data_IF_875344831858
#
_entry.id   IF_875344831858
#
_cell.length_a   1.000
_cell.length_b   1.000
_cell.length_c   1.000
_cell.angle_alpha   90.00
_cell.angle_beta   90.00
_cell.angle_gamma   90.00
#
_symmetry.space_group_name_H-M   'P 1'
#
loop_
_entity.id
_entity.type
_entity.pdbx_description
1 polymer ?
#
# COMPACT_ATOMS: atom_id res chain seq x y z
N UNK A 1 -5.90 -32.84 23.24
CA UNK A 1 -5.33 -32.07 23.70
C UNK A 1 -4.99 -31.13 22.35
N UNK A 2 -4.73 -29.72 22.91
CA UNK A 2 -4.46 -28.90 21.82
C UNK A 2 -3.30 -28.85 21.48
N UNK A 3 -3.47 -28.82 19.79
CA UNK A 3 -1.95 -28.83 19.32
C UNK A 3 -0.71 -28.08 20.00
N UNK A 4 0.42 -28.51 19.52
CA UNK A 4 1.51 -27.50 20.04
C UNK A 4 3.11 -27.76 19.09
N UNK A 5 3.27 -26.21 18.75
CA UNK A 5 4.07 -26.23 17.91
C UNK A 5 5.26 -26.14 18.68
N UNK A 6 6.63 -27.00 18.93
CA UNK A 6 7.62 -26.83 19.54
C UNK A 6 9.30 -26.73 18.42
N UNK A 7 9.60 -25.34 18.11
CA UNK A 7 10.33 -24.80 17.17
C UNK A 7 12.16 -25.57 17.49
N UNK A 8 12.51 -27.04 16.92
CA UNK A 8 13.80 -27.05 17.19
C UNK A 8 14.91 -26.03 17.50
N UNK A 9 15.92 -26.35 17.96
CA UNK A 9 17.26 -25.31 17.58
C UNK A 9 17.84 -25.29 16.71
N UNK A 10 18.44 -24.12 16.52
CA UNK A 10 18.91 -23.87 15.03
C UNK A 10 20.44 -23.59 15.29
N UNK A 11 21.29 -23.67 14.50
CA UNK A 11 23.00 -23.27 15.20
C UNK A 11 23.20 -22.12 15.31
N UNK A 12 22.53 -20.96 14.92
CA UNK A 12 22.58 -19.99 15.53
C UNK A 12 22.07 -19.10 16.69
N UNK A 13 21.37 -20.12 17.01
CA UNK A 13 19.89 -19.63 17.99
C UNK A 13 18.28 -20.70 18.04
N UNK A 14 18.05 -19.67 19.18
CA UNK A 14 16.20 -20.92 19.04
C UNK A 14 15.62 -19.96 17.86
N UNK A 15 14.90 -20.36 17.31
CA UNK A 15 14.20 -19.66 16.26
C UNK A 15 13.07 -19.62 16.89
N UNK A 16 12.14 -18.58 16.93
CA UNK A 16 10.92 -17.83 16.92
C UNK A 16 9.84 -17.30 16.22
N UNK A 17 8.67 -17.08 16.71
CA UNK A 17 7.24 -16.93 15.85
C UNK A 17 6.70 -15.68 16.65
N UNK A 18 6.52 -14.85 15.92
CA UNK A 18 6.12 -13.35 16.84
C UNK A 18 7.93 -12.32 16.81
N UNK A 19 7.92 -12.84 18.11
CA UNK A 19 8.82 -11.54 18.98
C UNK A 19 10.52 -12.69 18.89
N UNK A 20 11.53 -11.80 19.38
CA UNK A 20 12.73 -12.71 19.80
C UNK A 20 12.65 -13.18 21.27
N UNK A 21 11.67 -12.63 21.72
CA UNK A 21 11.38 -13.47 23.41
C UNK A 21 11.67 -15.01 23.68
N UNK A 22 12.82 -15.33 24.27
CA UNK A 22 12.83 -17.12 24.79
C UNK A 22 11.69 -17.24 25.33
N UNK A 23 10.71 -17.99 24.97
CA UNK A 23 10.27 -18.95 25.36
C UNK A 23 10.13 -20.58 26.09
N UNK A 24 9.84 -20.55 26.94
CA UNK A 24 9.53 -21.98 27.71
C UNK A 24 9.61 -23.37 26.81
N UNK A 25 10.81 -24.04 26.76
CA UNK A 25 10.88 -25.42 25.96
C UNK A 25 10.76 -24.63 24.23
N UNK A 26 10.91 -23.79 24.10
CA UNK A 26 10.66 -23.10 22.24
C UNK A 26 9.30 -23.56 21.91
N UNK A 27 8.08 -23.59 23.11
CA UNK A 27 7.15 -24.19 22.64
C UNK A 27 5.77 -23.24 23.07
N UNK A 28 5.30 -23.30 21.73
CA UNK A 28 3.74 -22.66 21.22
C UNK A 28 2.36 -23.37 21.62
N UNK A 29 1.54 -22.68 22.45
CA UNK A 29 0.28 -23.67 22.11
C UNK A 29 -0.80 -22.97 21.26
N UNK A 30 -1.51 -23.65 20.63
CA UNK A 30 -2.47 -23.50 19.97
C UNK A 30 -3.50 -22.94 20.46
N UNK A 31 -4.03 -22.13 20.61
CA UNK A 31 -5.54 -21.71 21.64
C UNK A 31 -6.37 -21.55 21.21
N UNK A 32 -6.33 -21.07 19.21
CA UNK A 32 -7.65 -21.18 18.21
C UNK A 32 -7.14 -21.09 17.01
N UNK A 33 -8.02 -22.18 15.99
CA UNK A 33 -7.23 -21.34 14.64
C UNK A 33 -9.17 -22.11 13.60
N UNK A 34 -8.96 -21.17 12.53
CA UNK A 34 -9.91 -21.23 11.87
C UNK A 34 -9.22 -21.15 10.29
N UNK A 35 -9.82 -21.13 9.27
CA UNK A 35 -8.93 -21.16 8.03
C UNK A 35 -8.40 -20.34 7.56
N UNK A 36 -8.59 -18.98 8.50
CA UNK A 36 -7.93 -17.96 7.94
C UNK A 36 -7.13 -16.94 8.81
N UNK A 37 -7.38 -17.24 10.59
CA UNK A 37 -6.71 -17.24 11.42
C UNK A 37 -5.87 -18.17 12.32
N UNK A 38 -5.06 -17.95 13.59
CA UNK A 38 -4.21 -18.74 14.33
C UNK A 38 -4.16 -18.08 15.33
N UNK A 39 -4.21 -17.97 16.62
CA UNK A 39 -3.95 -17.77 17.68
C UNK A 39 -2.68 -18.67 18.59
N UNK A 40 -1.82 -18.45 19.00
CA UNK A 40 -0.98 -19.25 19.58
C UNK A 40 -0.56 -18.57 20.94
N UNK A 41 0.03 -18.91 22.16
CA UNK A 41 -0.10 -18.20 23.47
C UNK A 41 1.91 -19.35 23.79
N UNK A 42 2.49 -18.81 24.16
CA UNK A 42 3.99 -19.20 24.96
C UNK A 42 3.99 -18.58 26.28
N UNK A 43 4.99 -18.97 27.02
CA UNK A 43 5.16 -18.54 28.42
C UNK A 43 6.77 -17.86 28.18
N UNK A 44 7.07 -16.98 28.38
CA UNK A 44 8.55 -16.05 28.47
C UNK A 44 9.39 -16.95 29.18
N UNK A 45 10.06 -17.15 28.86
CA UNK A 45 11.07 -17.95 29.66
C UNK A 45 11.88 -17.49 30.83
N UNK A 46 12.09 -17.63 32.07
CA UNK A 46 12.67 -17.04 33.56
C UNK A 46 11.21 -15.57 33.99
N UNK A 47 10.30 -15.34 32.81
CA UNK A 47 9.73 -14.02 33.61
C UNK A 47 8.46 -14.38 34.49
N UNK A 48 8.91 -15.47 35.40
CA UNK A 48 7.54 -15.56 36.32
C UNK A 48 6.10 -15.63 35.95
N UNK A 49 6.01 -16.53 34.42
CA UNK A 49 4.71 -16.66 34.14
C UNK A 49 4.11 -15.93 33.12
N UNK A 50 4.61 -14.73 32.53
CA UNK A 50 4.07 -13.99 31.29
C UNK A 50 4.06 -14.16 29.96
N UNK A 51 2.75 -14.14 29.27
CA UNK A 51 2.29 -15.10 28.32
C UNK A 51 2.95 -13.93 26.96
N UNK A 52 3.47 -14.51 26.23
CA UNK A 52 3.54 -14.70 24.90
C UNK A 52 2.06 -14.68 24.33
N UNK A 53 1.27 -13.51 23.39
CA UNK A 53 0.18 -14.19 22.86
C UNK A 53 0.46 -14.05 20.84
N UNK A 54 0.23 -14.53 20.10
CA UNK A 54 1.14 -14.40 18.85
C UNK A 54 -0.73 -14.54 17.89
N UNK A 55 -0.91 -13.59 17.34
CA UNK A 55 -2.06 -13.71 16.19
C UNK A 55 -1.90 -13.65 14.76
N UNK A 56 -1.86 -14.98 14.06
CA UNK A 56 -1.19 -15.24 12.55
C UNK A 56 -2.95 -15.12 11.59
N UNK A 57 -2.55 -14.46 10.82
CA UNK A 57 -3.34 -14.81 9.72
C UNK A 57 -2.99 -15.03 8.88
N UNK A 58 -3.66 -16.06 7.82
CA UNK A 58 -3.53 -16.49 6.84
C UNK A 58 -3.37 -16.25 5.43
N UNK A 59 -1.55 -16.10 5.03
CA UNK A 59 -1.61 -15.42 3.98
C UNK A 59 -2.30 -15.60 2.65
N UNK A 60 -3.15 -14.81 2.48
CA UNK A 60 -4.29 -14.89 1.09
C UNK A 60 -3.38 -14.71 -0.02
N UNK A 61 -2.95 -14.94 -0.75
CA UNK A 61 -2.05 -14.69 -1.96
C UNK A 61 -3.10 -14.10 -3.08
N UNK A 62 -3.54 -13.10 -3.48
CA UNK A 62 -4.50 -12.54 -4.07
C UNK A 62 -4.11 -12.50 -5.63
N UNK A 63 -4.75 -12.96 -6.05
CA UNK A 63 -4.95 -13.36 -7.62
C UNK A 63 -4.81 -11.92 -8.56
N UNK A 64 -4.30 -11.48 -9.88
CA UNK A 64 -4.70 -10.09 -10.30
C UNK A 64 -5.78 -10.43 -10.31
N UNK A 65 -6.44 -10.69 -10.79
CA UNK A 65 -8.45 -11.04 -10.87
C UNK A 65 -8.58 -10.13 -9.66
N UNK A 66 -8.62 -10.96 -8.44
CA UNK A 66 -8.95 -10.87 -7.34
C UNK A 66 -8.52 -9.26 -6.65
N UNK A 67 -7.14 -8.23 -7.22
CA UNK A 67 -6.79 -7.46 -6.70
C UNK A 67 -7.33 -5.94 -7.83
N UNK A 68 -7.85 -6.58 -9.24
CA UNK A 68 -8.69 -5.56 -9.52
C UNK A 68 -10.31 -5.49 -9.29
N UNK A 69 -10.89 -6.92 -8.60
CA UNK A 69 -11.94 -6.78 -8.37
C UNK A 69 -11.90 -6.19 -6.80
N UNK A 70 -11.19 -5.94 -5.96
CA UNK A 70 -10.42 -4.97 -4.81
C UNK A 70 -10.46 -3.45 -5.23
N UNK A 71 -9.72 -3.45 -6.36
CA UNK A 71 -9.28 -2.12 -7.17
C UNK A 71 -10.95 -1.25 -7.54
N UNK A 72 -11.69 -2.01 -8.23
CA UNK A 72 -12.92 -1.30 -8.84
C UNK A 72 -14.04 -1.78 -7.86
N UNK A 73 -14.00 -2.51 -7.16
CA UNK A 73 -15.59 -3.09 -6.18
C UNK A 73 -16.24 -3.86 -6.70
N UNK A 74 -15.51 -4.93 -8.40
CA UNK A 74 -16.23 -5.55 -9.05
C UNK A 74 -16.70 -5.02 -10.44
N UNK A 75 -17.29 -3.30 -10.02
CA UNK A 75 -17.28 -2.59 -11.43
C UNK A 75 -16.63 -1.25 -11.73
N UNK A 76 -17.46 -0.33 -10.53
CA UNK A 76 -16.69 1.05 -10.28
C UNK A 76 -16.51 1.19 -8.88
N UNK A 77 -15.49 1.61 -8.70
CA UNK A 77 -14.87 2.24 -6.72
C UNK A 77 -14.21 3.36 -7.00
N UNK A 78 -14.91 4.42 -5.97
CA UNK A 78 -14.09 5.60 -6.07
C UNK A 78 -12.77 5.74 -4.69
N UNK A 79 -11.63 6.25 -4.49
CA UNK A 79 -10.54 6.08 -4.31
C UNK A 79 -9.81 7.51 -3.92
N UNK A 80 -9.81 8.30 -2.21
CA UNK A 80 -9.00 9.52 -2.84
C UNK A 80 -7.60 8.85 -1.51
N UNK A 81 -7.13 10.13 -1.87
CA UNK A 81 -5.84 9.82 -0.97
C UNK A 81 -6.31 10.47 0.53
N UNK A 82 -5.26 9.76 1.48
CA UNK A 82 -6.05 9.67 3.02
C UNK A 82 -5.56 10.96 3.16
N UNK A 83 -6.71 11.81 3.66
CA UNK A 83 -6.62 13.09 4.54
C UNK A 83 -6.16 13.11 5.88
N UNK A 84 -6.18 11.93 6.47
CA UNK A 84 -6.12 11.55 7.77
C UNK A 84 -4.83 12.29 8.37
N UNK A 85 -4.58 13.71 9.01
CA UNK A 85 -3.32 13.62 9.82
C UNK A 85 -2.56 13.12 10.07
N UNK A 86 -1.23 13.42 9.78
CA UNK A 86 -0.15 12.47 9.91
C UNK A 86 0.12 10.87 8.83
N UNK A 87 -1.27 10.62 8.09
CA UNK A 87 -1.60 9.47 7.00
C UNK A 87 0.12 9.63 6.09
N UNK A 88 0.54 10.36 6.06
CA UNK A 88 1.72 10.84 5.00
C UNK A 88 1.45 10.21 4.00
N UNK A 89 0.27 10.34 2.60
CA UNK A 89 -0.37 10.04 1.87
C UNK A 89 0.26 10.19 0.70
N UNK A 90 1.26 11.25 0.61
CA UNK A 90 2.53 10.99 -0.25
C UNK A 90 3.58 11.45 0.06
N UNK A 91 4.83 10.19 -0.10
CA UNK A 91 5.96 10.25 0.02
C UNK A 91 6.76 10.10 -1.34
N UNK A 92 8.32 10.63 -1.51
CA UNK A 92 8.96 10.75 -2.15
C UNK A 92 10.85 10.32 -1.95
N UNK A 93 10.60 9.16 -2.90
CA UNK A 93 12.47 8.68 -2.22
C UNK A 93 12.74 7.87 -3.64
N UNK A 94 13.26 6.35 -3.43
CA UNK A 94 14.18 5.81 -3.98
C UNK A 94 12.99 4.55 -3.86
N UNK A 95 13.39 3.48 -4.81
CA UNK A 95 12.62 1.99 -4.49
C UNK A 95 13.28 1.54 -3.08
N UNK A 96 14.49 1.84 -2.76
CA UNK A 96 14.65 1.19 -1.52
C UNK A 96 15.26 1.71 -0.04
N UNK A 97 14.19 3.41 -0.18
CA UNK A 97 13.88 4.38 0.60
C UNK A 97 12.83 4.87 -0.18
N UNK A 98 11.54 4.84 -0.11
CA UNK A 98 10.19 5.38 -1.36
C UNK A 98 10.02 6.73 -0.14
N UNK A 99 10.88 7.39 0.40
CA UNK A 99 10.71 8.63 1.80
C UNK A 99 11.89 9.28 1.89
N UNK A 100 12.71 9.25 1.55
CA UNK A 100 14.19 9.49 1.00
C UNK A 100 14.19 10.85 1.12
N UNK A 101 13.40 11.78 0.09
CA UNK A 101 13.30 12.95 -0.74
C UNK A 101 12.26 13.87 0.31
N UNK A 102 11.37 13.02 0.53
CA UNK A 102 10.19 13.45 1.29
C UNK A 102 9.34 12.52 2.04
N UNK A 103 9.50 13.13 3.09
CA UNK A 103 8.86 12.25 4.24
C UNK A 103 7.74 11.90 4.60
N UNK A 104 6.51 13.11 3.62
CA UNK A 104 5.23 13.22 3.68
C UNK A 104 4.97 14.57 4.32
N UNK A 105 3.67 14.59 4.05
CA UNK A 105 3.19 15.89 5.00
C UNK A 105 1.54 16.21 4.51
N UNK A 106 1.07 16.79 5.28
CA UNK A 106 -0.50 16.93 4.84
C UNK A 106 -0.68 17.66 3.46
N UNK A 107 -1.86 16.87 2.98
CA UNK A 107 -2.50 17.24 1.82
C UNK A 107 -2.89 18.45 1.90
N UNK A 108 -2.40 19.19 0.44
CA UNK A 108 -3.52 20.45 0.29
C UNK A 108 -4.82 20.41 0.21
N UNK A 109 -5.66 21.14 1.41
CA UNK A 109 -7.15 21.21 1.66
C UNK A 109 -7.93 21.88 0.29
N UNK A 110 -7.40 22.48 -0.34
CA UNK A 110 -8.33 23.44 -1.62
C UNK A 110 -7.37 22.66 -2.77
N UNK A 111 -6.49 21.46 -3.02
CA UNK A 111 -6.80 20.78 -4.29
C UNK A 111 -6.13 19.50 -4.55
N UNK A 112 -6.70 18.81 -3.04
CA UNK A 112 -6.24 17.51 -2.97
C UNK A 112 -7.03 16.42 -2.15
N UNK A 113 -7.70 17.13 -1.19
CA UNK A 113 -8.03 16.16 0.28
C UNK A 113 -9.63 15.95 -0.59
N UNK A 114 -9.94 16.37 -1.21
CA UNK A 114 -11.32 16.33 -2.28
C UNK A 114 -11.04 15.53 -3.77
N UNK A 115 -10.01 15.44 -3.95
CA UNK A 115 -9.92 14.64 -5.47
C UNK A 115 -10.27 13.68 -5.14
N UNK A 116 -10.90 12.72 -6.13
CA UNK A 116 -11.29 11.46 -6.51
C UNK A 116 -10.47 11.07 -7.42
N UNK A 117 -10.62 9.63 -7.23
CA UNK A 117 -9.67 8.26 -8.38
C UNK A 117 -11.09 7.34 -8.44
N UNK A 118 -11.72 7.17 -9.34
CA UNK A 118 -12.62 6.35 -10.13
C UNK A 118 -12.27 5.22 -11.20
N UNK A 119 -12.04 3.75 -10.30
CA UNK A 119 -11.81 3.11 -11.14
C UNK A 119 -12.67 2.24 -11.43
N UNK A 120 -13.27 2.24 -12.66
CA UNK A 120 -14.08 0.65 -13.32
C UNK A 120 -13.08 0.09 -13.99
N UNK A 121 -13.61 -1.01 -14.96
CA UNK A 121 -13.11 -2.15 -15.67
C UNK A 121 -11.81 -1.52 -16.86
N UNK A 122 -12.20 -0.13 -17.23
CA UNK A 122 -11.40 -0.08 -18.58
C UNK A 122 -10.68 1.52 -18.16
N UNK A 123 -11.76 2.02 -17.16
CA UNK A 123 -10.92 3.76 -17.08
C UNK A 123 -11.44 4.22 -15.76
N UNK A 124 -9.86 5.14 -15.68
CA UNK A 124 -9.97 5.93 -14.27
C UNK A 124 -10.24 6.94 -14.63
N UNK A 125 -11.46 7.50 -13.84
CA UNK A 125 -11.94 9.02 -14.00
C UNK A 125 -11.30 9.67 -12.82
N UNK A 126 -10.02 10.78 -12.62
CA UNK A 126 -10.03 11.38 -11.80
C UNK A 126 -10.84 13.34 -11.85
N UNK A 127 -11.17 13.12 -10.74
CA UNK A 127 -12.19 14.43 -10.59
C UNK A 127 -10.93 15.33 -9.43
N UNK A 128 -10.82 16.41 -9.86
CA UNK A 128 -9.60 17.63 -9.15
C UNK A 128 -11.18 18.33 -8.27
N UNK A 129 -12.17 18.39 -8.73
CA UNK A 129 -13.24 19.34 -7.92
C UNK A 129 -13.02 20.84 -7.99
N UNK A 130 -12.53 21.44 -8.99
CA UNK A 130 -11.92 22.47 -9.22
C UNK A 130 -10.69 23.58 -9.43
N UNK A 131 -9.84 22.30 -8.60
CA UNK A 131 -8.29 22.61 -8.63
C UNK A 131 -7.54 21.44 -8.77
N UNK A 132 -6.29 21.42 -8.93
CA UNK A 132 -5.33 20.53 -8.98
C UNK A 132 -4.21 20.63 -8.67
N UNK A 133 -3.29 19.38 -7.61
CA UNK A 133 -1.99 20.78 -7.04
C UNK A 133 -1.18 20.06 -8.24
N UNK A 134 -0.54 21.31 -8.29
CA UNK A 134 0.72 21.41 -9.58
C UNK A 134 2.14 21.01 -8.57
N UNK A 135 2.65 19.65 -8.85
CA UNK A 135 3.69 20.05 -7.90
C UNK A 135 5.11 20.53 -8.57
N UNK A 136 6.30 19.79 -8.47
CA UNK A 136 7.43 20.41 -9.59
C UNK A 136 7.55 20.58 -10.57
N UNK A 137 6.72 20.03 -11.26
CA UNK A 137 7.03 20.08 -13.10
C UNK A 137 6.33 21.48 -13.69
N UNK A 138 5.06 22.07 -12.88
CA UNK A 138 4.22 23.27 -13.45
C UNK A 138 4.15 24.08 -12.93
N UNK A 139 4.71 25.60 -13.56
CA UNK A 139 4.35 27.14 -13.27
C UNK A 139 3.29 27.32 -12.76
N UNK A 140 2.58 27.95 -10.97
CA UNK A 140 3.85 28.77 -9.97
C UNK A 140 3.87 26.71 -9.32
N UNK A 141 4.86 26.37 -9.48
CA UNK A 141 5.29 25.09 -8.84
C UNK A 141 4.87 24.51 -6.89
N UNK A 142 4.49 23.65 -6.63
CA UNK A 142 3.86 23.27 -5.48
C UNK A 142 2.72 24.35 -5.39
N UNK A 143 1.75 24.28 -6.20
CA UNK A 143 0.40 25.54 -5.82
C UNK A 143 -0.90 24.39 -6.62
N UNK A 144 -1.77 24.82 -5.70
CA UNK A 144 -3.26 24.73 -6.36
C UNK A 144 -3.51 25.31 -7.85
N UNK A 145 -2.99 24.28 -8.55
CA UNK A 145 -3.52 25.29 -10.32
C UNK A 145 -5.06 24.84 -10.54
N UNK A 146 -5.43 25.51 -12.04
CA UNK A 146 -6.64 24.78 -12.51
C UNK A 146 -6.88 23.17 -13.14
N UNK A 147 -8.17 23.27 -12.38
CA UNK A 147 -9.09 21.51 -12.64
C UNK A 147 -8.18 20.79 -13.96
N UNK A 148 -7.43 19.62 -13.79
CA UNK A 148 -7.33 18.86 -14.55
C UNK A 148 -7.98 17.45 -14.60
N UNK A 149 -9.33 17.70 -14.58
CA UNK A 149 -9.88 16.47 -14.19
C UNK A 149 -10.18 15.34 -15.68
N UNK A 150 -10.23 14.54 -15.59
CA UNK A 150 -10.21 13.68 -16.96
C UNK A 150 -10.45 11.94 -16.66
N UNK A 151 -11.09 11.65 -18.20
CA UNK A 151 -11.38 10.24 -17.85
C UNK A 151 -10.57 9.41 -18.81
N UNK A 152 -10.03 8.18 -18.30
CA UNK A 152 -8.60 7.76 -19.49
C UNK A 152 -9.03 6.31 -19.16
N UNK A 153 -8.81 5.62 -20.43
CA UNK A 153 -8.22 3.89 -20.40
C UNK A 153 -7.32 4.01 -19.87
N UNK A 154 -7.02 2.70 -18.91
CA UNK A 154 -6.08 2.14 -18.30
C UNK A 154 -5.01 0.98 -18.65
N UNK A 155 -4.19 0.79 -18.70
CA UNK A 155 -3.92 -0.77 -19.48
C UNK A 155 -3.60 -1.13 -17.75
N UNK A 156 -4.29 -2.69 -16.82
CA UNK A 156 -3.72 -3.39 -15.94
C UNK A 156 -3.09 -4.77 -16.14
N UNK A 157 -2.49 -5.12 -15.50
CA UNK A 157 -1.89 -6.35 -15.52
C UNK A 157 -1.14 -6.56 -14.64
N UNK A 158 -0.58 -8.14 -14.80
CA UNK A 158 0.81 -8.50 -13.85
C UNK A 158 2.06 -7.80 -13.88
N UNK A 159 2.21 -7.17 -12.48
CA UNK A 159 3.88 -6.43 -12.11
C UNK A 159 5.06 -7.43 -13.00
N UNK A 160 5.26 -6.75 -13.94
CA UNK A 160 6.82 -7.50 -14.83
C UNK A 160 8.38 -6.61 -14.43
N UNK A 161 7.69 -5.52 -13.59
CA UNK A 161 8.98 -4.59 -13.64
C UNK A 161 10.07 -4.86 -12.87
N UNK A 162 10.26 -6.35 -12.07
CA UNK A 162 11.07 -6.70 -11.08
C UNK A 162 11.70 -6.35 -9.83
N UNK A 163 10.65 -5.54 -9.43
CA UNK A 163 10.43 -4.60 -8.42
C UNK A 163 8.97 -4.68 -7.47
N UNK A 164 8.96 -4.62 -6.37
CA UNK A 164 7.94 -4.67 -5.58
C UNK A 164 6.95 -3.78 -5.72
N UNK A 165 5.36 -5.05 -5.67
CA UNK A 165 4.20 -4.63 -6.39
C UNK A 165 3.87 -6.08 -6.96
N UNK A 166 2.10 -5.75 -6.71
CA UNK A 166 1.37 -7.00 -6.55
C UNK A 166 0.62 -6.92 -7.96
N UNK A 167 0.60 -6.15 -8.73
CA UNK A 167 0.25 -5.55 -9.88
C UNK A 167 0.43 -3.89 -10.66
N UNK A 168 0.08 -3.78 -12.30
CA UNK A 168 0.74 -2.84 -12.64
C UNK A 168 -0.37 -1.88 -13.08
N UNK A 169 -1.02 -0.92 -13.26
CA UNK A 169 -1.27 0.29 -13.63
C UNK A 169 -0.83 1.44 -14.37
N UNK A 170 -1.01 1.17 -15.68
CA UNK A 170 -0.19 2.23 -17.06
C UNK A 170 -1.09 3.26 -17.40
N UNK A 171 -1.26 4.24 -16.77
CA UNK A 171 -2.14 5.37 -17.71
C UNK A 171 -1.17 6.02 -18.94
N UNK A 172 -1.72 6.10 -20.32
CA UNK A 172 -1.35 6.96 -21.49
C UNK A 172 -0.98 8.03 -21.58
N UNK A 173 -0.35 8.81 -21.82
CA UNK A 173 0.16 10.30 -22.48
C UNK A 173 1.21 10.10 -20.89
N UNK A 174 2.00 10.93 -21.19
CA UNK A 174 3.04 11.85 -20.00
C UNK A 174 2.23 12.42 -18.99
N UNK A 175 2.90 12.70 -17.80
CA UNK A 175 2.39 13.48 -16.77
C UNK A 175 2.96 14.65 -17.07
N UNK A 176 2.01 16.05 -17.54
CA UNK A 176 0.65 16.28 -16.47
C UNK A 176 -0.44 15.91 -16.99
N UNK A 177 -0.50 15.52 -17.89
CA UNK A 177 -1.73 15.25 -19.20
C UNK A 177 -2.61 14.26 -18.18
N UNK A 178 -1.71 12.92 -17.49
CA UNK A 178 -2.72 12.07 -17.26
C UNK A 178 -1.45 11.90 -15.92
N UNK A 179 -2.24 11.33 -14.78
CA UNK A 179 -1.36 11.14 -13.29
C UNK A 179 -2.19 10.69 -12.36
N UNK A 180 -1.52 9.84 -11.59
CA UNK A 180 -2.06 9.59 -10.05
C UNK A 180 -1.16 10.55 -8.83
N UNK A 181 -2.29 10.83 -7.94
CA UNK A 181 -1.92 11.93 -7.14
C UNK A 181 -0.86 13.10 -7.34
N UNK A 182 -0.20 13.53 -7.87
CA UNK A 182 0.68 14.56 -8.20
C UNK A 182 1.11 14.52 -9.26
N UNK A 183 1.52 16.16 -10.22
CA UNK A 183 1.52 15.99 -11.59
C UNK A 183 2.98 15.77 -11.93
N UNK A 184 3.87 15.78 -10.85
CA UNK A 184 5.36 15.40 -11.07
C UNK A 184 5.92 14.10 -11.10
N UNK A 185 5.03 13.13 -10.88
CA UNK A 185 5.43 11.58 -11.09
C UNK A 185 6.01 11.02 -12.39
N UNK A 186 6.71 10.04 -12.15
CA UNK A 186 7.78 9.45 -13.24
C UNK A 186 6.91 9.88 -14.65
N UNK A 187 7.88 9.96 -15.63
CA UNK A 187 7.30 9.97 -16.88
C UNK A 187 6.66 9.19 -17.59
N UNK A 188 7.50 7.61 -17.10
CA UNK A 188 6.64 6.37 -17.49
C UNK A 188 5.31 6.48 -17.18
N UNK A 189 4.81 6.86 -16.55
CA UNK A 189 3.54 7.36 -15.92
C UNK A 189 2.42 5.80 -15.29
N UNK A 190 3.63 5.11 -14.74
CA UNK A 190 3.07 3.70 -14.54
C UNK A 190 3.36 3.10 -12.92
N UNK A 191 2.02 3.08 -11.96
CA UNK A 191 1.42 2.74 -10.88
C UNK A 191 1.81 1.14 -10.53
N UNK A 192 2.53 0.60 -9.70
CA UNK A 192 2.48 -0.43 -8.84
C UNK A 192 1.96 -0.26 -7.96
N UNK A 193 0.73 -0.94 -7.70
CA UNK A 193 -0.16 -1.34 -6.44
C UNK A 193 0.82 -2.40 -5.62
N UNK A 194 1.26 -1.55 -4.42
CA UNK A 194 1.77 -2.27 -3.79
C UNK A 194 1.19 -2.67 -2.56
N UNK A 195 0.05 -2.21 -2.17
CA UNK A 195 -0.85 -3.49 -1.02
C UNK A 195 -2.10 -2.53 -1.17
N UNK A 196 -3.15 -3.64 -1.01
CA UNK A 196 -4.44 -3.51 -1.37
C UNK A 196 -5.60 -4.33 -0.44
N UNK A 197 -6.39 -4.06 0.03
CA UNK A 197 -7.69 -4.34 1.03
C UNK A 197 -8.88 -3.72 0.40
N UNK A 198 -10.23 -4.14 1.10
CA UNK A 198 -10.65 -2.69 0.76
C UNK A 198 -11.19 -1.50 1.26
N UNK A 199 -10.89 -1.41 2.38
CA UNK A 199 -10.09 -0.04 3.00
C UNK A 199 -9.19 0.77 2.62
N UNK A 200 -8.08 0.19 2.08
CA UNK A 200 -6.69 1.03 1.83
C UNK A 200 -6.19 0.35 0.15
N UNK A 201 -5.46 1.46 -0.18
CA UNK A 201 -5.15 1.21 -1.63
C UNK A 201 -3.85 1.86 -1.28
N UNK A 202 -2.88 1.43 -1.74
CA UNK A 202 -1.26 1.74 -1.73
C UNK A 202 -0.25 1.61 -2.90
N UNK A 203 -0.77 2.80 -4.12
CA UNK A 203 0.20 3.11 -5.23
C UNK A 203 1.21 3.33 -5.22
N UNK A 204 2.49 2.77 -5.70
CA UNK A 204 3.61 3.65 -5.87
C UNK A 204 3.78 4.00 -7.43
N UNK A 205 4.05 5.08 -8.02
CA UNK A 205 4.70 5.72 -9.02
C UNK A 205 5.95 4.83 -9.37
N UNK A 206 6.30 5.03 -10.68
CA UNK A 206 7.51 4.58 -11.45
C UNK A 206 8.10 3.18 -11.47
N UNK A 207 8.84 3.03 -12.80
CA UNK A 207 9.08 1.55 -12.92
C UNK A 207 10.16 0.80 -11.77
N UNK A 208 10.59 1.36 -11.05
CA UNK A 208 11.33 1.03 -9.63
C UNK A 208 12.63 1.52 -10.20
N UNK A 209 12.83 2.39 -11.31
CA UNK A 209 14.83 2.67 -11.69
C UNK A 209 13.98 4.40 -10.73
N UNK A 210 15.13 5.08 -10.56
CA UNK A 210 15.24 6.29 -10.37
C UNK A 210 14.04 6.61 -9.23
N UNK A 211 13.60 7.97 -9.01
CA UNK A 211 12.47 8.72 -8.12
C UNK A 211 11.08 7.97 -8.19
N UNK A 212 10.50 7.42 -7.03
CA UNK A 212 8.97 6.85 -6.94
C UNK A 212 8.95 7.80 -6.10
N UNK A 213 7.30 7.94 -5.97
CA UNK A 213 6.27 8.19 -5.96
C UNK A 213 5.11 7.08 -4.91
N UNK A 214 4.93 7.49 -3.52
CA UNK A 214 4.31 6.63 -3.33
C UNK A 214 2.90 6.91 -2.28
N UNK A 215 1.56 6.73 -2.93
CA UNK A 215 -0.03 7.26 -2.55
C UNK A 215 -0.24 6.44 -1.71
N UNK A 216 -1.24 6.76 -0.61
CA UNK A 216 -1.85 5.93 0.63
C UNK A 216 -3.33 6.64 -0.04
N UNK A 217 -4.34 5.38 -0.52
CA UNK A 217 -5.48 6.16 -0.50
C UNK A 217 -6.77 5.15 0.40
N UNK A 218 -7.69 5.79 0.50
CA UNK A 218 -9.18 5.20 1.43
C UNK A 218 -10.09 5.27 0.18
N UNK A 219 -10.89 4.13 -0.09
CA UNK A 219 -12.16 4.43 -0.25
C UNK A 219 -12.97 5.28 0.40
N UNK A 220 -13.51 5.87 -0.90
CA UNK A 220 -15.10 6.74 -0.47
C UNK A 220 -16.15 5.85 -0.49
#
# INVERSE_FOLDING_TARGET
>A
QLPRIVLPRIATGRPFIGTTDVVDSNLYRVMSYTDNTMTLRATIEGSGGTILEVKLKKVVVLTIADIKNILTGGSSKTWRLDPTPGANAIIVGTENNPAQYFGGGPLDPSCQTDDTYTFNNTNVIYNANGATFNGGNIAPNYNCGADRSFNVAYTYGANTSGFAGLATIQLPQAPPVTFIGTTDVPTENMYRIIEITPTRLVLRAGNGTGTVFQFKFIPL
#
